data_IF_642787291376
#
_entry.id   IF_642787291376
#
_cell.length_a   1.000
_cell.length_b   1.000
_cell.length_c   1.000
_cell.angle_alpha   90.00
_cell.angle_beta   90.00
_cell.angle_gamma   90.00
#
_symmetry.space_group_name_H-M   'P 1'
#
loop_
_entity.id
_entity.type
_entity.pdbx_description
1 polymer ?
#
# COMPACT_ATOMS: atom_id res chain seq x y z
N UNK A 1 -0.41 -9.70 -2.73
CA UNK A 1 -1.38 -9.43 -2.20
C UNK A 1 -2.83 -9.13 -2.69
N UNK A 2 -3.08 -8.59 -3.99
CA UNK A 2 -3.97 -8.83 -4.77
C UNK A 2 -4.42 -10.55 -5.16
N UNK A 3 -3.53 -11.08 -5.51
CA UNK A 3 -3.63 -12.18 -5.86
C UNK A 3 -3.81 -13.14 -4.65
N UNK A 4 -3.31 -12.92 -3.57
CA UNK A 4 -3.33 -13.50 -2.29
C UNK A 4 -4.80 -13.21 -1.59
N UNK A 5 -4.92 -12.08 -1.74
CA UNK A 5 -6.49 -11.42 -1.25
C UNK A 5 -7.85 -12.42 -1.81
N UNK A 6 -7.21 -12.65 -3.16
CA UNK A 6 -8.43 -13.34 -3.77
C UNK A 6 -8.67 -15.11 -3.57
N UNK A 7 -7.48 -15.77 -2.88
CA UNK A 7 -7.44 -16.71 -2.24
C UNK A 7 -6.75 -17.20 -3.75
N UNK A 8 -6.16 -16.55 -4.58
CA UNK A 8 -5.31 -17.36 -5.67
C UNK A 8 -3.60 -17.20 -5.57
N UNK A 9 -3.31 -18.45 -5.88
CA UNK A 9 -1.94 -18.68 -5.24
C UNK A 9 -1.06 -17.61 -5.67
N UNK A 10 -0.49 -16.73 -5.00
CA UNK A 10 0.37 -15.29 -4.59
C UNK A 10 2.00 -15.45 -4.99
N UNK A 11 2.30 -16.19 -5.39
CA UNK A 11 3.84 -16.40 -6.10
C UNK A 11 3.90 -15.51 -7.70
N UNK A 12 5.09 -15.00 -7.78
CA UNK A 12 5.33 -14.14 -8.79
C UNK A 12 5.56 -15.18 -10.18
N UNK A 13 5.81 -16.45 -9.92
CA UNK A 13 5.65 -17.53 -11.18
C UNK A 13 4.30 -17.63 -11.51
N UNK A 14 3.44 -17.35 -10.78
CA UNK A 14 2.02 -18.01 -10.92
C UNK A 14 0.95 -16.93 -11.90
N UNK A 15 0.38 -18.02 -13.10
CA UNK A 15 -0.35 -16.69 -13.99
C UNK A 15 -1.52 -15.93 -13.49
N UNK A 16 -1.82 -16.10 -12.35
CA UNK A 16 -2.92 -15.16 -11.67
C UNK A 16 -2.32 -14.11 -11.49
N UNK A 17 -1.04 -13.83 -10.32
CA UNK A 17 -0.46 -12.74 -9.86
C UNK A 17 0.53 -11.79 -11.24
N UNK A 18 0.99 -12.73 -11.79
CA UNK A 18 1.49 -11.99 -13.41
C UNK A 18 0.09 -11.09 -14.02
N UNK A 19 -0.89 -12.11 -13.94
CA UNK A 19 -1.87 -11.12 -15.15
C UNK A 19 -2.31 -9.97 -14.07
N UNK A 20 -2.60 -9.98 -12.18
CA UNK A 20 -3.29 -9.14 -12.25
C UNK A 20 -1.84 -8.01 -12.50
N UNK A 21 -0.63 -8.12 -11.94
CA UNK A 21 0.34 -7.45 -12.33
C UNK A 21 0.23 -6.60 -13.67
N UNK A 22 0.38 -7.22 -14.56
CA UNK A 22 0.12 -6.62 -16.13
C UNK A 22 -0.90 -5.50 -16.01
N UNK A 23 -2.39 -6.28 -15.28
CA UNK A 23 -3.32 -5.20 -15.43
C UNK A 23 -3.06 -3.92 -14.72
N UNK A 24 -2.69 -4.37 -13.63
CA UNK A 24 -2.23 -3.05 -13.19
C UNK A 24 -1.89 -1.86 -13.50
N UNK A 25 -0.51 -2.33 -14.22
CA UNK A 25 0.18 -1.35 -14.69
C UNK A 25 -0.18 -0.62 -16.02
N UNK A 26 -0.94 -1.29 -16.59
CA UNK A 26 -1.92 -1.11 -17.92
C UNK A 26 -2.95 -0.13 -17.39
N UNK A 27 -3.71 0.03 -16.48
CA UNK A 27 -3.77 0.73 -15.68
C UNK A 27 -3.42 2.23 -15.05
N UNK A 28 -2.24 1.86 -14.83
CA UNK A 28 -1.17 3.19 -14.70
C UNK A 28 -0.66 3.54 -15.85
N UNK A 29 -0.54 2.80 -17.14
CA UNK A 29 -0.19 3.44 -18.11
C UNK A 29 -1.18 4.21 -19.21
N UNK A 30 -2.79 3.84 -18.75
CA UNK A 30 -3.19 4.73 -19.43
C UNK A 30 -3.84 5.59 -18.36
N UNK A 31 -3.88 5.94 -17.64
CA UNK A 31 -3.63 7.13 -16.54
C UNK A 31 -2.32 8.23 -17.03
N UNK A 32 -1.00 7.76 -16.83
CA UNK A 32 -0.37 8.36 -17.31
C UNK A 32 -0.18 9.14 -18.89
N UNK A 33 -1.02 8.22 -19.89
CA UNK A 33 -1.19 8.80 -21.26
C UNK A 33 -2.38 9.80 -21.25
N UNK A 34 -3.51 9.79 -20.38
CA UNK A 34 -4.49 10.60 -19.83
C UNK A 34 -3.79 12.02 -19.61
N UNK A 35 -3.28 12.11 -18.46
CA UNK A 35 -2.62 12.97 -17.96
C UNK A 35 -1.78 13.80 -19.07
N UNK A 36 -1.24 13.20 -19.98
CA UNK A 36 -0.20 13.77 -20.91
C UNK A 36 -1.15 14.54 -21.73
N UNK A 37 -1.97 14.03 -22.21
CA UNK A 37 -3.14 14.51 -23.51
C UNK A 37 -3.95 15.59 -22.57
N UNK A 38 -4.21 15.80 -21.31
CA UNK A 38 -4.99 17.09 -21.06
C UNK A 38 -4.10 17.71 -20.36
N UNK A 39 -4.47 19.26 -20.28
CA UNK A 39 -3.67 20.03 -19.92
C UNK A 39 -4.15 20.11 -17.87
N UNK A 40 -4.24 18.96 -17.53
CA UNK A 40 -3.72 18.92 -16.09
C UNK A 40 -2.48 18.76 -15.68
N UNK A 41 -2.44 19.34 -14.52
CA UNK A 41 -0.83 19.80 -14.06
C UNK A 41 -0.12 18.18 -13.54
N UNK A 42 0.68 17.62 -14.09
CA UNK A 42 1.28 16.99 -14.30
C UNK A 42 1.94 16.58 -12.47
N UNK A 43 2.14 17.60 -11.56
CA UNK A 43 1.92 17.74 -10.58
C UNK A 43 0.64 16.79 -9.49
N UNK A 44 -0.28 17.34 -9.96
CA UNK A 44 -1.51 16.92 -9.53
C UNK A 44 -1.81 15.35 -9.25
N UNK A 45 -1.36 14.99 -10.55
CA UNK A 45 -1.68 13.31 -10.56
C UNK A 45 -0.91 12.60 -9.69
N UNK A 46 0.58 13.51 -9.36
CA UNK A 46 1.15 13.03 -8.62
C UNK A 46 1.02 12.74 -7.41
N UNK A 47 0.45 13.76 -6.69
CA UNK A 47 -0.29 13.93 -5.78
C UNK A 47 -1.24 13.13 -5.17
N UNK A 48 -1.87 12.92 -6.07
CA UNK A 48 -2.99 12.11 -6.30
C UNK A 48 -2.60 10.36 -6.05
N UNK A 49 -1.07 10.18 -6.70
CA UNK A 49 -1.10 8.89 -6.59
C UNK A 49 -0.51 8.87 -5.22
N UNK A 50 0.18 9.72 -4.82
CA UNK A 50 0.95 9.62 -3.43
C UNK A 50 0.04 9.65 -2.60
N UNK A 51 -1.10 10.47 -2.11
CA UNK A 51 -2.18 10.38 -1.52
C UNK A 51 -2.88 8.68 -1.37
N UNK A 52 -3.41 8.18 -2.05
CA UNK A 52 -3.53 6.87 -2.22
C UNK A 52 -3.04 5.91 -1.69
N UNK A 53 -1.18 5.91 -1.91
CA UNK A 53 -0.26 5.38 -1.16
C UNK A 53 -0.11 5.77 0.52
N UNK A 54 -0.20 6.50 0.58
CA UNK A 54 0.26 7.27 2.60
C UNK A 54 -1.65 6.57 2.90
N UNK A 55 -2.01 6.70 2.27
CA UNK A 55 -3.36 5.81 2.97
C UNK A 55 -3.33 4.47 3.29
N UNK A 56 -2.76 3.83 1.66
CA UNK A 56 -2.57 2.08 1.87
C UNK A 56 -1.89 1.79 3.07
N UNK A 57 -0.43 2.12 2.89
CA UNK A 57 1.18 1.90 3.49
C UNK A 57 0.46 1.58 5.36
N UNK A 58 -0.04 2.35 5.58
CA UNK A 58 -0.70 2.92 7.57
C UNK A 58 -1.46 1.18 6.91
N UNK A 59 -2.87 1.07 6.39
CA UNK A 59 -3.46 -0.23 6.32
C UNK A 59 -2.90 -1.49 6.44
N UNK A 60 -2.28 -1.43 5.63
CA UNK A 60 -1.34 -2.61 5.07
C UNK A 60 -0.57 -2.91 6.76
N UNK A 61 -0.18 -2.03 7.18
CA UNK A 61 0.93 -2.53 8.15
C UNK A 61 0.30 -3.07 9.61
N UNK A 62 -1.05 -2.01 9.85
CA UNK A 62 -1.83 -2.36 10.52
C UNK A 62 -2.67 -3.85 10.61
N UNK A 63 -2.85 -4.20 9.12
CA UNK A 63 -2.86 -5.81 8.84
C UNK A 63 -1.91 -6.54 8.90
N UNK A 64 -1.20 -6.78 8.29
CA UNK A 64 0.06 -7.41 8.67
C UNK A 64 0.67 -7.72 10.40
N UNK A 65 0.86 -6.44 10.97
CA UNK A 65 0.66 -6.43 12.16
C UNK A 65 -0.25 -7.43 13.20
N UNK A 66 -1.38 -7.25 12.41
CA UNK A 66 -2.65 -8.27 13.64
C UNK A 66 -2.23 -9.50 13.13
N UNK A 67 -2.12 -9.72 11.37
CA UNK A 67 -2.38 -11.14 11.44
C UNK A 67 -0.71 -11.66 12.06
N UNK A 68 0.37 -11.32 12.17
CA UNK A 68 1.87 -11.78 12.73
C UNK A 68 1.23 -11.92 13.93
N UNK A 69 0.26 -11.66 14.69
CA UNK A 69 -0.22 -11.76 15.70
C UNK A 69 -1.09 -12.94 16.39
N UNK A 70 -1.98 -13.07 15.36
CA UNK A 70 -3.01 -14.22 15.22
C UNK A 70 -2.36 -15.79 15.28
N UNK A 71 -2.96 -16.38 15.98
CA UNK A 71 -2.71 -17.79 15.98
C UNK A 71 -3.04 -18.77 15.14
N UNK A 72 -4.24 -18.61 14.45
CA UNK A 72 -5.16 -19.44 13.38
C UNK A 72 -4.48 -19.39 12.60
N UNK A 73 -3.10 -17.98 12.17
CA UNK A 73 -2.40 -18.01 10.90
C UNK A 73 -1.03 -18.18 11.56
N UNK A 74 -0.44 -17.58 12.26
CA UNK A 74 0.85 -17.90 12.38
C UNK A 74 1.49 -18.88 13.54
N UNK A 75 -0.04 -19.80 14.18
CA UNK A 75 0.70 -20.66 15.22
C UNK A 75 1.33 -20.43 16.13
N UNK A 76 2.47 -21.73 15.93
CA UNK A 76 3.55 -20.90 16.79
C UNK A 76 4.78 -20.19 16.56
N UNK A 77 4.35 -19.44 15.03
CA UNK A 77 5.93 -18.37 15.20
C UNK A 77 5.22 -17.30 15.35
N UNK A 78 4.44 -16.87 16.35
CA UNK A 78 3.68 -15.70 16.22
C UNK A 78 4.57 -14.40 16.68
N UNK A 79 4.92 -13.10 16.35
CA UNK A 79 5.37 -12.42 17.06
C UNK A 79 5.60 -12.68 18.42
N UNK A 80 6.55 -12.16 18.68
CA UNK A 80 7.46 -12.32 20.31
C UNK A 80 7.39 -10.66 20.49
N UNK A 81 7.45 -10.55 21.97
CA UNK A 81 7.05 -9.31 22.61
C UNK A 81 8.11 -7.97 21.96
N UNK A 82 9.46 -8.40 21.70
CA UNK A 82 10.16 -7.56 20.87
C UNK A 82 9.87 -7.11 20.06
N UNK A 83 9.04 -8.59 18.82
CA UNK A 83 8.86 -8.06 17.25
C UNK A 83 7.69 -7.03 17.37
N UNK A 84 7.03 -7.55 18.68
CA UNK A 84 5.35 -5.90 18.45
C UNK A 84 5.80 -5.16 18.85
N UNK A 85 6.89 -4.84 19.51
CA UNK A 85 6.93 -3.49 20.12
C UNK A 85 7.83 -2.88 18.75
N UNK A 86 8.76 -3.57 18.20
CA UNK A 86 9.43 -3.02 16.85
C UNK A 86 8.57 -2.80 15.43
N UNK A 87 7.47 -3.66 15.51
CA UNK A 87 6.51 -3.17 14.86
C UNK A 87 5.53 -2.22 14.97
N UNK A 88 5.04 -2.24 16.10
CA UNK A 88 4.19 -0.62 16.80
C UNK A 88 4.92 0.16 16.54
N UNK A 89 6.24 0.39 17.03
CA UNK A 89 6.99 1.82 16.53
C UNK A 89 7.47 1.86 14.57
N UNK A 90 7.45 1.00 13.89
CA UNK A 90 7.34 0.78 12.67
C UNK A 90 5.68 1.30 12.23
N UNK A 91 4.90 0.55 12.68
CA UNK A 91 3.77 1.35 12.42
C UNK A 91 3.54 3.21 13.10
N UNK A 92 3.91 3.10 13.49
CA UNK A 92 4.07 4.80 15.13
C UNK A 92 4.71 5.88 13.62
N UNK A 93 5.63 5.22 12.96
CA UNK A 93 6.52 6.01 12.22
C UNK A 93 5.66 6.14 10.99
N UNK A 94 4.82 5.08 10.48
CA UNK A 94 4.53 4.82 9.32
C UNK A 94 3.02 6.01 9.08
N UNK A 95 2.44 5.74 10.81
CA UNK A 95 1.27 6.18 10.94
C UNK A 95 1.62 8.06 10.23
N UNK A 96 2.80 8.62 11.42
CA UNK A 96 3.17 9.96 11.26
C UNK A 96 3.97 10.64 9.87
N UNK A 97 4.50 9.73 9.21
CA UNK A 97 4.95 9.87 8.03
C UNK A 97 3.44 10.45 7.22
N UNK A 98 2.43 9.50 7.28
CA UNK A 98 1.19 9.53 6.02
C UNK A 98 0.47 10.87 7.07
N UNK A 99 0.57 10.95 8.05
CA UNK A 99 -0.11 12.30 8.55
C UNK A 99 0.71 13.40 7.73
N UNK A 100 2.01 13.82 7.90
CA UNK A 100 2.43 14.07 7.36
C UNK A 100 2.47 14.89 6.27
N UNK A 101 2.30 13.50 5.45
CA UNK A 101 2.32 14.31 4.01
C UNK A 101 0.94 14.25 3.40
N UNK A 102 -0.24 13.54 4.01
CA UNK A 102 -1.18 14.37 4.19
C UNK A 102 -1.94 16.25 4.26
N UNK A 103 -1.11 16.31 5.57
CA UNK A 103 -0.74 17.45 5.87
C UNK A 103 -0.85 18.43 4.19
N UNK A 104 0.68 18.35 4.00
CA UNK A 104 1.27 18.24 3.14
C UNK A 104 0.35 18.59 1.67
N UNK A 105 -0.31 17.87 1.25
CA UNK A 105 -0.90 17.51 0.23
C UNK A 105 -2.42 18.67 0.68
N UNK A 106 -3.15 18.33 1.70
CA UNK A 106 -4.27 19.78 1.91
C UNK A 106 -4.12 20.85 1.71
N UNK A 107 -2.45 21.08 2.28
CA UNK A 107 -2.00 22.51 2.09
C UNK A 107 -1.20 22.74 0.58
N UNK A 108 -1.39 22.16 0.02
CA UNK A 108 -1.05 22.28 -1.74
C UNK A 108 -2.50 22.30 -2.28
N UNK A 109 -3.57 21.92 -1.94
CA UNK A 109 -5.00 22.09 -2.71
C UNK A 109 -5.34 22.97 -2.14
N UNK A 110 -5.63 23.40 -1.03
CA UNK A 110 -6.18 24.67 -0.62
C UNK A 110 -5.22 26.04 -0.70
#
# INVERSE_FOLDING_TARGET
ILADGVGKPAKLSDRWSRRFTVVVLLVGMAVAMIVLHTPIKKIDAIIFGQALTVIGNPLMAVTLLWLANRKDVMGERRNTLVLNILGGLGLLVVIFIAIRVLFLVVSRLT
#
